data_IF_990091591634
#
_entry.id   IF_990091591634
#
_cell.length_a   1.000
_cell.length_b   1.000
_cell.length_c   1.000
_cell.angle_alpha   90.00
_cell.angle_beta   90.00
_cell.angle_gamma   90.00
#
_symmetry.space_group_name_H-M   'P 1'
#
loop_
_entity.id
_entity.type
_entity.pdbx_description
1 polymer ?
#
# COMPACT_ATOMS: atom_id res chain seq x y z
N UNK A 1 -14.81 17.33 2.89
CA UNK A 1 -13.91 16.63 2.59
C UNK A 1 -13.31 15.34 2.04
N UNK A 2 -12.66 14.92 1.50
CA UNK A 2 -12.47 13.44 1.23
C UNK A 2 -11.88 12.36 2.05
N UNK A 3 -10.75 13.26 2.40
CA UNK A 3 -9.85 12.41 3.15
C UNK A 3 -10.33 12.28 4.30
N UNK A 4 -11.27 12.91 4.91
CA UNK A 4 -11.32 13.47 6.53
C UNK A 4 -12.41 12.08 6.83
N UNK A 5 -13.81 11.75 5.30
CA UNK A 5 -14.45 10.83 5.68
C UNK A 5 -13.41 8.90 5.83
N UNK A 6 -12.63 9.22 5.16
CA UNK A 6 -11.76 7.86 5.15
C UNK A 6 -10.98 7.99 6.27
N UNK A 7 -10.18 8.81 6.61
CA UNK A 7 -9.94 8.53 8.30
C UNK A 7 -10.99 8.60 9.24
N UNK A 8 -11.85 9.02 8.84
CA UNK A 8 -13.09 8.86 10.03
C UNK A 8 -13.81 7.22 10.14
N UNK A 9 -13.59 6.61 8.75
CA UNK A 9 -14.46 5.61 8.05
C UNK A 9 -12.99 4.79 9.15
N UNK A 10 -12.01 4.90 8.68
CA UNK A 10 -11.04 3.67 9.49
C UNK A 10 -10.53 3.94 11.04
N UNK A 11 -10.82 5.24 11.90
CA UNK A 11 -11.33 5.25 12.98
C UNK A 11 -12.59 4.56 13.27
N UNK A 12 -13.55 4.50 13.00
CA UNK A 12 -14.77 3.72 13.15
C UNK A 12 -14.86 2.06 12.99
N UNK A 13 -13.91 1.78 12.17
CA UNK A 13 -14.13 0.32 11.94
C UNK A 13 -12.77 -0.16 12.52
N UNK A 14 -11.74 0.20 13.59
CA UNK A 14 -10.48 0.30 14.56
C UNK A 14 -11.71 -0.01 16.04
N UNK A 15 -12.17 1.00 16.29
CA UNK A 15 -13.16 1.55 17.12
C UNK A 15 -13.88 -0.09 17.56
N UNK A 16 -14.76 -0.22 16.56
CA UNK A 16 -15.46 -1.50 16.45
C UNK A 16 -14.99 -2.68 16.63
N UNK A 17 -13.89 -3.04 15.89
CA UNK A 17 -13.04 -4.00 15.93
C UNK A 17 -12.19 -4.69 17.65
N UNK A 18 -11.93 -2.85 17.80
CA UNK A 18 -11.61 -3.15 19.43
C UNK A 18 -12.20 -3.49 20.42
N UNK A 19 -14.07 -3.04 20.43
CA UNK A 19 -14.59 -3.80 21.29
C UNK A 19 -15.21 -5.34 21.36
N UNK A 20 -15.01 -5.94 20.09
CA UNK A 20 -14.82 -7.15 19.57
C UNK A 20 -13.57 -7.65 20.10
N UNK A 21 -12.57 -7.32 20.75
CA UNK A 21 -10.97 -8.08 20.87
C UNK A 21 -10.52 -8.85 19.45
N UNK A 22 -11.38 -7.52 18.00
CA UNK A 22 -10.56 -8.17 16.86
C UNK A 22 -9.40 -7.38 16.89
N UNK A 23 -8.33 -7.63 16.40
CA UNK A 23 -7.14 -7.13 15.94
C UNK A 23 -7.68 -6.18 14.57
N UNK A 24 -7.42 -4.83 14.17
CA UNK A 24 -7.18 -4.36 13.00
C UNK A 24 -5.74 -4.09 12.45
N UNK A 25 -5.52 -4.57 10.91
CA UNK A 25 -4.27 -4.19 10.51
C UNK A 25 -4.80 -3.52 9.25
N UNK A 26 -4.19 -2.28 8.46
CA UNK A 26 -4.50 -1.55 7.17
C UNK A 26 -3.42 -2.26 6.52
N UNK A 27 -3.45 -3.48 5.09
CA UNK A 27 -2.94 -3.31 4.18
C UNK A 27 -2.42 -2.54 3.15
N UNK A 28 -1.55 -1.57 2.88
CA UNK A 28 -1.45 -0.66 1.97
C UNK A 28 -1.23 -1.28 0.30
N UNK A 29 -1.62 -1.01 -0.57
CA UNK A 29 -1.08 -1.61 -1.81
C UNK A 29 -0.52 -1.04 -2.82
N UNK A 30 0.77 -0.81 -3.51
CA UNK A 30 0.94 0.01 -4.39
C UNK A 30 0.59 -0.19 -6.05
N UNK A 31 0.22 1.16 -6.56
CA UNK A 31 -0.38 1.02 -7.78
C UNK A 31 0.91 1.17 -9.24
N UNK A 32 0.65 0.37 -9.96
CA UNK A 32 1.95 -0.01 -11.02
C UNK A 32 2.77 1.32 -11.11
N UNK A 33 2.08 2.54 -11.42
CA UNK A 33 3.11 3.64 -11.74
C UNK A 33 4.19 3.91 -10.56
N UNK A 34 3.48 3.67 -9.50
CA UNK A 34 4.35 3.49 -8.08
C UNK A 34 5.72 2.92 -8.20
N UNK A 35 5.35 1.41 -9.28
CA UNK A 35 6.31 0.57 -8.86
C UNK A 35 6.96 0.15 -10.20
N UNK A 36 6.62 0.69 -11.25
CA UNK A 36 7.03 0.63 -12.90
C UNK A 36 7.45 1.97 -13.05
N UNK A 37 8.59 2.44 -13.04
CA UNK A 37 9.26 3.23 -13.43
C UNK A 37 9.30 4.19 -15.06
N UNK A 38 9.03 2.46 -15.94
CA UNK A 38 9.14 2.59 -17.04
C UNK A 38 7.48 3.34 -17.75
N UNK A 39 6.72 2.46 -16.90
CA UNK A 39 5.16 3.20 -17.08
C UNK A 39 5.52 4.53 -16.41
N UNK A 40 5.50 4.94 -15.50
CA UNK A 40 5.94 6.44 -14.92
C UNK A 40 6.15 7.47 -15.70
N UNK A 41 7.41 7.15 -16.23
CA UNK A 41 8.41 7.79 -17.54
C UNK A 41 7.28 7.92 -18.51
N UNK A 42 6.82 7.04 -19.09
CA UNK A 42 5.84 6.88 -20.52
C UNK A 42 4.76 7.65 -20.10
N UNK A 43 4.32 7.94 -18.79
CA UNK A 43 3.22 8.99 -18.55
C UNK A 43 3.31 10.01 -18.25
N UNK A 44 4.83 10.16 -18.09
CA UNK A 44 4.94 12.04 -17.88
C UNK A 44 5.37 12.37 -19.46
N UNK A 45 5.96 11.76 -20.19
CA UNK A 45 5.91 11.41 -21.72
C UNK A 45 4.93 11.89 -22.65
N UNK A 46 3.92 11.10 -22.56
CA UNK A 46 2.25 11.81 -22.87
C UNK A 46 2.56 12.71 -22.75
N UNK A 47 2.42 14.28 -21.73
CA UNK A 47 1.86 15.12 -21.45
C UNK A 47 2.80 15.84 -21.42
N UNK A 48 3.05 17.44 -22.39
CA UNK A 48 4.11 18.22 -22.49
C UNK A 48 4.01 19.01 -21.16
N UNK A 49 3.42 19.10 -20.42
CA UNK A 49 2.73 20.06 -19.54
C UNK A 49 2.84 19.57 -17.86
N UNK A 50 3.28 18.02 -18.00
CA UNK A 50 3.11 17.25 -16.69
C UNK A 50 5.04 17.10 -16.47
N UNK A 51 5.54 18.28 -15.39
CA UNK A 51 7.10 17.91 -14.87
C UNK A 51 6.83 16.96 -13.93
N UNK A 52 7.50 15.85 -13.34
CA UNK A 52 7.30 14.63 -12.78
C UNK A 52 8.43 15.13 -11.78
N UNK A 53 8.89 16.38 -11.34
CA UNK A 53 9.32 16.56 -10.36
C UNK A 53 8.48 17.52 -9.31
N UNK A 54 7.09 18.01 -9.94
CA UNK A 54 5.74 18.39 -9.24
C UNK A 54 5.24 17.82 -9.07
N UNK A 55 5.20 16.17 -8.82
CA UNK A 55 4.17 15.28 -8.24
C UNK A 55 5.08 14.62 -7.43
N UNK A 56 4.01 14.58 -6.21
CA UNK A 56 4.51 13.61 -4.99
C UNK A 56 3.77 11.91 -5.39
N UNK A 57 4.21 11.33 -5.99
CA UNK A 57 3.17 10.07 -6.49
C UNK A 57 3.44 9.13 -5.16
N UNK A 58 3.62 8.97 -3.75
CA UNK A 58 3.40 8.64 -2.82
C UNK A 58 2.96 9.55 -2.07
N UNK A 59 2.43 10.82 -2.06
CA UNK A 59 1.41 11.63 -1.20
C UNK A 59 0.19 11.18 -0.84
N UNK A 60 -0.49 10.17 -1.29
CA UNK A 60 -1.83 9.66 -0.37
C UNK A 60 -1.65 8.89 0.58
N UNK A 61 -0.26 7.64 0.41
CA UNK A 61 0.37 6.67 1.22
C UNK A 61 0.87 7.31 2.39
N UNK A 62 2.04 8.25 2.27
CA UNK A 62 2.49 9.40 3.05
C UNK A 62 1.03 9.97 3.99
N UNK A 63 0.49 10.22 3.18
CA UNK A 63 -0.90 10.78 4.49
C UNK A 63 -1.64 9.49 5.10
N UNK A 64 -1.95 8.92 4.45
CA UNK A 64 -2.73 7.81 5.20
C UNK A 64 -1.75 6.98 6.44
N UNK A 65 -0.46 6.79 5.95
CA UNK A 65 0.61 6.07 6.81
C UNK A 65 0.72 7.25 8.38
N UNK A 66 0.88 8.62 8.09
CA UNK A 66 1.25 9.09 8.93
C UNK A 66 -0.11 9.31 9.94
N UNK A 67 -1.38 9.13 9.45
CA UNK A 67 -2.37 9.29 10.11
C UNK A 67 -2.75 7.75 10.64
N UNK A 68 -2.22 6.51 10.31
CA UNK A 68 -2.58 5.40 10.63
C UNK A 68 -0.89 5.55 12.29
N UNK A 69 0.12 6.01 12.04
CA UNK A 69 0.84 5.84 13.04
C UNK A 69 0.13 6.83 14.19
N UNK A 70 0.00 8.10 14.02
CA UNK A 70 -0.47 9.22 14.71
C UNK A 70 -1.74 8.68 15.51
N UNK A 71 -2.75 7.50 15.50
CA UNK A 71 -3.43 6.72 15.68
C UNK A 71 -3.10 5.94 16.48
N UNK A 72 -2.31 4.62 16.13
CA UNK A 72 -1.23 3.88 16.75
C UNK A 72 -1.88 2.44 16.04
N UNK A 73 -2.37 2.42 14.49
CA UNK A 73 -3.29 1.67 13.96
C UNK A 73 -1.79 1.01 13.14
N UNK A 74 -1.78 -0.43 13.82
CA UNK A 74 -0.99 -1.07 12.81
C UNK A 74 -1.25 -1.40 11.45
N UNK A 75 -0.41 -1.42 10.38
CA UNK A 75 -0.28 -1.23 9.21
C UNK A 75 0.95 -2.00 8.77
N UNK A 76 0.49 -2.86 7.08
CA UNK A 76 1.49 -3.02 6.07
C UNK A 76 1.81 -2.44 4.40
N UNK A 77 3.10 -1.79 4.83
CA UNK A 77 3.58 -0.91 3.37
C UNK A 77 4.03 -1.98 2.65
N UNK A 78 3.66 -2.25 1.58
CA UNK A 78 4.35 -3.16 0.25
C UNK A 78 4.91 -2.23 -0.71
N UNK A 79 5.21 -0.98 -0.94
CA UNK A 79 5.80 -0.12 -1.98
C UNK A 79 7.23 -1.10 -2.54
N UNK A 80 8.28 -0.85 -1.12
CA UNK A 80 9.34 -0.95 -1.57
C UNK A 80 9.83 -2.25 -1.87
N UNK A 81 8.64 -3.19 -1.35
CA UNK A 81 8.99 -4.51 -2.16
C UNK A 81 8.42 -4.92 -3.15
N UNK A 82 7.48 -4.71 -3.36
CA UNK A 82 7.23 -4.51 -4.81
C UNK A 82 7.94 -3.93 -6.13
N UNK A 83 8.73 -2.77 -5.64
CA UNK A 83 10.04 -1.84 -6.26
C UNK A 83 11.02 -2.71 -6.87
N UNK A 84 11.59 -3.52 -5.63
CA UNK A 84 12.75 -4.10 -5.90
C UNK A 84 12.44 -5.46 -6.80
N UNK A 85 11.14 -6.23 -6.70
CA UNK A 85 10.98 -7.18 -7.10
C UNK A 85 10.84 -6.73 -8.90
N UNK A 86 9.93 -5.67 -8.71
CA UNK A 86 9.31 -5.53 -10.41
C UNK A 86 10.90 -5.41 -11.49
N UNK A 87 12.29 -5.20 -10.65
CA UNK A 87 13.14 -5.26 -11.52
C UNK A 87 13.34 -6.39 -11.95
N UNK A 88 12.84 -7.73 -10.93
CA UNK A 88 13.23 -9.07 -12.02
C UNK A 88 12.22 -9.62 -12.44
N UNK A 89 10.80 -9.20 -12.07
CA UNK A 89 9.74 -10.05 -13.05
C UNK A 89 8.69 -8.84 -12.84
N UNK A 90 8.09 -8.75 -14.10
CA UNK A 90 6.89 -8.08 -14.01
C UNK A 90 5.82 -8.44 -12.76
N UNK A 91 4.72 -7.68 -12.05
CA UNK A 91 4.11 -8.12 -10.80
C UNK A 91 2.83 -7.65 -11.12
N UNK A 92 1.92 -6.51 -12.76
CA UNK A 92 0.87 -6.31 -13.01
C UNK A 92 0.90 -7.40 -14.57
N UNK A 93 -0.65 -7.08 -14.63
CA UNK A 93 -1.41 -7.71 -15.83
C UNK A 93 -0.78 -6.37 -16.77
N UNK A 94 -0.45 -6.50 -18.45
CA UNK A 94 0.10 -5.79 -19.17
C UNK A 94 -1.68 -4.65 -19.35
N UNK A 95 -1.65 -3.77 -19.49
CA UNK A 95 -2.51 -2.48 -19.41
C UNK A 95 -3.46 -2.97 -18.46
N UNK A 96 -2.95 -2.90 -17.21
CA UNK A 96 -4.26 -3.31 -16.12
C UNK A 96 -3.46 -3.32 -14.83
N UNK A 97 -4.41 -2.12 -14.08
CA UNK A 97 -4.28 -2.10 -12.38
C UNK A 97 -3.96 -3.19 -11.76
N UNK A 98 -4.34 -4.89 -11.79
CA UNK A 98 -4.31 -5.44 -11.16
C UNK A 98 -3.19 -6.32 -11.01
N UNK A 99 -2.80 -6.73 -9.92
CA UNK A 99 -1.67 -7.90 -10.05
C UNK A 99 -1.55 -8.82 -11.10
N UNK A 100 -0.64 -9.75 -11.80
CA UNK A 100 -0.61 -10.76 -12.31
C UNK A 100 -0.25 -11.46 -10.97
N UNK A 101 -0.32 -12.93 -11.51
CA UNK A 101 0.23 -14.41 -10.30
C UNK A 101 1.37 -14.22 -9.15
N UNK A 102 2.48 -13.08 -10.10
CA UNK A 102 3.75 -13.11 -9.13
C UNK A 102 3.37 -11.85 -7.77
N UNK A 103 2.66 -10.93 -8.45
CA UNK A 103 2.32 -9.70 -7.85
C UNK A 103 1.04 -10.49 -6.72
N UNK A 104 0.25 -10.87 -6.86
CA UNK A 104 -0.25 -11.68 -6.07
C UNK A 104 0.30 -12.76 -4.89
N UNK A 105 1.34 -13.06 -5.45
CA UNK A 105 1.90 -14.02 -4.69
C UNK A 105 3.44 -13.42 -3.85
N UNK A 106 3.63 -12.28 -4.54
CA UNK A 106 4.52 -11.18 -3.35
C UNK A 106 3.57 -10.59 -2.10
N UNK A 107 2.71 -10.62 -2.42
CA UNK A 107 1.02 -9.81 -1.84
C UNK A 107 1.24 -10.76 -0.44
N UNK A 108 0.89 -12.13 -0.96
CA UNK A 108 0.38 -13.11 -0.09
C UNK A 108 1.93 -13.41 0.65
N UNK A 109 2.93 -13.81 0.53
CA UNK A 109 3.99 -14.02 0.99
C UNK A 109 4.10 -12.50 1.74
N UNK A 110 4.97 -11.67 1.90
CA UNK A 110 4.35 -10.47 2.79
C UNK A 110 3.42 -10.46 4.06
N UNK A 111 2.22 -11.05 3.35
CA UNK A 111 0.94 -10.51 4.58
C UNK A 111 1.19 -11.99 5.40
N UNK A 112 1.65 -13.00 5.15
CA UNK A 112 1.90 -13.95 6.07
C UNK A 112 2.93 -14.40 6.90
N UNK A 113 3.75 -13.35 6.54
CA UNK A 113 5.48 -13.07 7.27
C UNK A 113 4.88 -12.11 8.40
N UNK A 114 4.23 -10.73 7.81
CA UNK A 114 3.63 -10.32 8.91
C UNK A 114 3.08 -11.30 9.93
N UNK A 115 1.33 -11.53 9.54
CA UNK A 115 0.75 -12.39 10.46
C UNK A 115 1.47 -13.38 11.34
N UNK A 116 2.23 -14.00 10.90
CA UNK A 116 3.33 -15.36 11.52
C UNK A 116 4.19 -14.52 12.56
N UNK A 117 4.58 -13.32 12.42
CA UNK A 117 5.49 -12.50 13.42
C UNK A 117 4.39 -11.74 14.27
N UNK A 118 3.10 -11.71 14.48
CA UNK A 118 2.24 -11.28 14.95
C UNK A 118 1.60 -12.26 16.12
N UNK A 119 1.64 -13.86 15.35
CA UNK A 119 1.30 -14.64 16.13
C UNK A 119 1.89 -15.01 17.39
N UNK A 120 3.63 -15.44 16.96
CA UNK A 120 4.18 -14.96 17.70
C UNK A 120 4.90 -14.15 18.89
N UNK A 121 4.15 -12.85 18.43
CA UNK A 121 4.59 -12.02 19.54
C UNK A 121 2.96 -11.93 20.62
N UNK A 122 1.91 -12.52 20.35
CA UNK A 122 0.85 -12.52 21.09
C UNK A 122 0.66 -14.00 21.89
N UNK A 123 1.65 -15.01 21.82
CA UNK A 123 1.96 -16.07 22.54
C UNK A 123 3.44 -16.06 23.62
N UNK A 124 3.54 -14.95 23.58
CA UNK A 124 4.91 -13.98 24.80
C UNK A 124 3.76 -13.20 25.70
#
# INVERSE_FOLDING_TARGET
DNINYIFQSISEMQKLLQSRNIDFIVAIYPDEYQVNDELLNDIFAEYDDLKRESYNVTCQQEILIKFLEANGIPYIEMLDKFRIEQKNRPLYLLREPHWNSAGNLLAADILFDYLKKEEVRRKK
#
